data_IF_687807544745
#
_entry.id   IF_687807544745
#
_cell.length_a   1.000
_cell.length_b   1.000
_cell.length_c   1.000
_cell.angle_alpha   90.00
_cell.angle_beta   90.00
_cell.angle_gamma   90.00
#
_symmetry.space_group_name_H-M   'P 1'
#
loop_
_entity.id
_entity.type
_entity.pdbx_description
1 polymer ?
#
# COMPACT_ATOMS: atom_id res chain seq x y z
N UNK A 1 -4.35 -4.83 -4.86
CA UNK A 1 -4.99 -3.98 -5.43
C UNK A 1 -6.44 -4.60 -5.61
N UNK A 2 -7.07 -4.20 -5.16
CA UNK A 2 -9.08 -4.64 -5.52
C UNK A 2 -8.70 -5.00 -7.08
N UNK A 3 -9.73 -5.90 -7.85
CA UNK A 3 -9.91 -5.61 -8.72
C UNK A 3 -11.51 -5.33 -8.97
N UNK A 4 -11.42 -4.53 -10.69
CA UNK A 4 -13.14 -4.09 -10.45
C UNK A 4 -13.55 -4.76 -12.33
N UNK A 5 -15.07 -5.13 -12.18
CA UNK A 5 -14.71 -5.21 -13.67
C UNK A 5 -14.60 -4.42 -14.51
N UNK A 6 -14.66 -3.09 -14.61
CA UNK A 6 -14.92 -2.10 -15.77
C UNK A 6 -13.58 -1.08 -15.46
N UNK A 7 -12.38 -1.00 -14.55
CA UNK A 7 -11.45 -0.26 -14.24
C UNK A 7 -10.48 0.52 -15.13
N UNK A 8 -9.98 1.36 -15.26
CA UNK A 8 -9.37 1.59 -16.54
C UNK A 8 -7.63 1.58 -16.07
N UNK A 9 -7.13 0.65 -16.82
CA UNK A 9 -5.71 0.62 -16.70
C UNK A 9 -4.94 1.68 -15.72
N UNK A 10 -5.01 3.10 -16.75
CA UNK A 10 -4.41 4.55 -16.17
C UNK A 10 -5.07 4.23 -14.25
N UNK A 11 -6.36 4.05 -13.73
CA UNK A 11 -6.63 4.36 -12.48
C UNK A 11 -6.16 3.36 -11.36
N UNK A 12 -6.03 2.02 -12.02
CA UNK A 12 -4.47 1.21 -11.42
C UNK A 12 -3.81 1.62 -11.33
N UNK A 13 -2.99 1.69 -12.20
CA UNK A 13 -1.58 2.50 -11.98
C UNK A 13 -1.53 3.94 -10.85
N UNK A 14 -2.51 4.84 -10.88
CA UNK A 14 -2.54 5.93 -10.36
C UNK A 14 -2.87 5.16 -8.60
N UNK A 15 -4.01 4.14 -8.15
CA UNK A 15 -4.42 3.51 -7.48
C UNK A 15 -3.00 3.28 -6.51
N UNK A 16 -2.13 1.64 -7.27
CA UNK A 16 -1.06 1.72 -7.15
C UNK A 16 -0.06 2.40 -6.53
N UNK A 17 0.35 3.65 -6.99
CA UNK A 17 1.11 4.77 -6.92
C UNK A 17 1.07 5.36 -5.62
N UNK A 18 -0.54 5.49 -5.43
CA UNK A 18 -1.08 5.94 -4.20
C UNK A 18 -0.62 4.95 -2.86
N UNK A 19 -0.98 3.52 -3.04
CA UNK A 19 -0.27 2.22 -2.01
C UNK A 19 0.76 2.44 -1.77
N UNK A 20 1.49 2.70 -2.90
CA UNK A 20 3.14 2.16 -2.35
C UNK A 20 3.58 3.47 -1.68
N UNK A 21 3.20 4.72 -2.25
CA UNK A 21 3.62 5.77 -1.45
C UNK A 21 2.80 6.11 -0.19
N UNK A 22 2.11 5.39 -0.20
CA UNK A 22 0.93 5.72 1.02
C UNK A 22 1.76 4.93 2.06
N UNK A 23 2.01 3.65 2.01
CA UNK A 23 2.94 2.81 2.74
C UNK A 23 4.46 3.15 3.69
N UNK A 24 4.83 3.99 2.43
CA UNK A 24 5.85 4.71 2.85
C UNK A 24 6.11 5.61 3.74
N UNK A 25 5.20 6.42 3.66
CA UNK A 25 5.12 7.85 3.99
C UNK A 25 4.52 7.26 5.54
N UNK A 26 3.54 6.14 5.84
CA UNK A 26 2.98 5.85 7.15
C UNK A 26 4.57 5.84 8.15
N UNK A 27 5.69 5.77 7.73
CA UNK A 27 6.78 5.81 8.08
C UNK A 27 7.42 7.27 8.35
N UNK A 28 6.96 7.89 8.13
CA UNK A 28 7.62 9.02 7.87
C UNK A 28 6.80 10.51 9.23
N UNK A 29 8.04 10.98 9.44
CA UNK A 29 7.74 11.47 10.55
C UNK A 29 8.37 13.55 10.06
N UNK A 30 7.28 14.52 10.32
CA UNK A 30 7.33 16.00 10.22
C UNK A 30 8.82 16.31 11.03
N UNK A 31 9.53 16.80 10.72
CA UNK A 31 11.16 17.34 11.63
C UNK A 31 10.14 19.01 12.23
N UNK A 32 10.83 19.26 13.51
CA UNK A 32 10.58 20.12 14.00
C UNK A 32 10.03 21.52 13.73
N UNK A 33 10.88 21.67 12.26
CA UNK A 33 9.94 23.34 11.28
C UNK A 33 8.89 22.78 10.32
N UNK A 34 8.40 21.51 10.35
CA UNK A 34 7.48 21.62 9.38
C UNK A 34 7.92 21.59 8.27
N UNK A 35 9.05 21.81 8.03
CA UNK A 35 9.36 22.23 6.42
C UNK A 35 9.69 20.70 5.46
N UNK A 36 10.40 19.31 6.70
CA UNK A 36 11.12 18.32 5.95
C UNK A 36 10.18 17.08 6.73
N UNK A 37 9.85 16.30 5.37
CA UNK A 37 9.57 14.83 5.66
C UNK A 37 10.24 14.00 5.82
N UNK A 38 10.63 13.67 7.16
CA UNK A 38 11.97 12.23 7.13
C UNK A 38 11.44 11.06 7.47
N UNK A 39 11.72 10.37 6.61
CA UNK A 39 11.71 8.86 6.34
C UNK A 39 13.00 8.25 7.12
N UNK A 40 12.63 7.22 8.24
CA UNK A 40 13.96 7.29 9.22
C UNK A 40 14.17 5.73 8.28
N UNK A 41 15.66 5.24 8.22
CA UNK A 41 15.90 4.27 7.51
C UNK A 41 16.99 3.30 8.77
N UNK A 42 17.13 3.32 10.54
CA UNK A 42 17.18 2.54 10.89
C UNK A 42 16.33 1.41 10.80
N UNK A 43 15.17 1.00 10.57
CA UNK A 43 14.59 -0.17 9.69
C UNK A 43 15.74 -0.57 8.76
N UNK A 44 17.01 -1.67 8.99
CA UNK A 44 17.61 -2.27 7.77
C UNK A 44 16.60 -2.98 6.61
N UNK A 45 15.46 -3.44 6.55
CA UNK A 45 14.63 -3.84 5.63
C UNK A 45 13.81 -2.30 4.50
N UNK A 46 13.99 -1.28 5.40
CA UNK A 46 13.13 0.00 5.13
C UNK A 46 14.44 0.64 4.33
N UNK A 47 15.77 0.40 4.72
CA UNK A 47 16.67 1.03 4.16
C UNK A 47 17.38 0.25 2.72
N UNK A 48 17.53 -1.16 3.02
CA UNK A 48 17.87 -1.91 2.07
C UNK A 48 16.40 -1.72 0.74
N UNK A 49 15.93 -1.52 0.63
CA UNK A 49 14.30 -1.32 0.02
C UNK A 49 14.39 -0.15 -0.41
N UNK A 50 14.54 0.79 -0.30
CA UNK A 50 14.71 2.26 -0.56
C UNK A 50 15.74 2.77 -1.45
N UNK A 51 17.40 2.35 -0.63
CA UNK A 51 18.33 2.48 -1.56
C UNK A 51 18.92 1.29 -2.57
N UNK A 52 18.06 -0.01 -2.66
CA UNK A 52 18.57 -1.19 -3.34
C UNK A 52 17.20 -0.82 -4.35
N UNK A 53 16.79 -2.31 -4.78
CA UNK A 53 16.36 -2.48 -5.84
C UNK A 53 14.91 -2.53 -6.39
N UNK A 54 14.26 -1.33 -5.10
CA UNK A 54 13.06 -0.71 -4.80
C UNK A 54 11.49 -1.57 -5.47
N UNK A 55 12.26 -2.99 -5.36
CA UNK A 55 10.98 -4.23 -5.64
C UNK A 55 9.60 -3.73 -5.24
N UNK A 56 9.09 -4.10 -6.23
CA UNK A 56 7.48 -3.90 -5.80
C UNK A 56 6.32 -5.48 -6.39
N UNK A 57 5.39 -5.82 -5.61
CA UNK A 57 4.97 -6.97 -6.51
C UNK A 57 3.02 -5.94 -6.24
N UNK A 58 2.20 -6.68 -6.99
CA UNK A 58 0.91 -6.47 -7.37
C UNK A 58 -0.13 -7.51 -7.07
N UNK A 59 -0.66 -7.28 -6.04
CA UNK A 59 -1.28 -8.96 -6.73
C UNK A 59 -2.82 -8.43 -6.21
N UNK A 60 -3.79 -9.12 -6.39
CA UNK A 60 -5.04 -8.76 -6.46
C UNK A 60 -5.96 -9.68 -5.18
N UNK A 61 -6.80 -8.95 -4.75
CA UNK A 61 -8.57 -9.06 -4.25
C UNK A 61 -9.89 -9.19 -4.55
N UNK A 62 -10.36 -9.62 -4.33
CA UNK A 62 -12.02 -9.73 -5.23
C UNK A 62 -13.06 -8.71 -4.35
N UNK A 63 -12.95 -7.89 -2.92
CA UNK A 63 -13.67 -7.71 -2.23
C UNK A 63 -13.08 -6.62 -1.42
N UNK A 64 -14.13 -5.65 -1.09
CA UNK A 64 -13.60 -4.90 0.10
C UNK A 64 -12.97 -5.27 1.68
N UNK A 65 -13.80 -6.68 1.72
CA UNK A 65 -13.50 -7.31 2.55
C UNK A 65 -12.55 -7.57 3.23
N UNK A 66 -11.75 -8.00 1.66
CA UNK A 66 -10.35 -9.13 1.69
C UNK A 66 -9.72 -7.60 1.77
N UNK A 67 -9.64 -6.36 1.30
CA UNK A 67 -8.79 -5.52 1.50
C UNK A 67 -8.52 -5.49 2.68
N UNK A 68 -9.77 -4.90 3.60
CA UNK A 68 -9.74 -4.70 5.40
C UNK A 68 -9.31 -5.97 6.37
N UNK A 69 -9.45 -7.01 5.52
CA UNK A 69 -8.49 -8.06 6.05
C UNK A 69 -7.05 -8.03 6.07
N UNK A 70 -6.83 -7.66 4.83
CA UNK A 70 -4.66 -7.57 4.81
C UNK A 70 -4.67 -6.33 5.31
N UNK A 71 -5.27 -5.15 5.15
CA UNK A 71 -4.64 -3.92 5.76
C UNK A 71 -4.82 -4.56 7.38
N UNK A 72 -5.76 -5.34 8.26
CA UNK A 72 -5.76 -5.41 9.44
C UNK A 72 -4.54 -6.34 9.93
N UNK A 73 -4.64 -7.08 9.21
CA UNK A 73 -3.59 -8.17 9.93
C UNK A 73 -2.10 -7.63 9.08
N UNK A 74 -1.63 -6.09 8.51
CA UNK A 74 -0.31 -5.76 8.55
C UNK A 74 -0.58 -5.09 9.39
N UNK A 75 -1.31 -4.14 10.37
CA UNK A 75 -1.38 -3.00 11.27
C UNK A 75 -1.07 -4.04 12.45
N UNK A 76 -2.02 -5.29 12.70
CA UNK A 76 -1.21 -6.07 14.24
C UNK A 76 -0.19 -6.29 14.15
N UNK A 77 0.54 -6.94 12.52
CA UNK A 77 2.24 -7.83 12.28
C UNK A 77 3.16 -6.18 12.51
N UNK A 78 2.64 -4.93 12.53
CA UNK A 78 3.31 -3.85 12.74
C UNK A 78 4.08 -3.27 11.67
N UNK A 79 3.41 -3.79 10.20
CA UNK A 79 4.09 -3.14 9.30
C UNK A 79 3.48 -2.22 8.49
N UNK A 80 4.39 -1.33 8.31
CA UNK A 80 3.98 -0.26 7.26
C UNK A 80 2.76 -0.67 6.46
N UNK A 81 1.53 -0.05 6.62
CA UNK A 81 0.49 0.00 5.87
C UNK A 81 -0.06 0.76 5.53
N UNK A 82 -1.27 1.31 3.89
CA UNK A 82 -2.03 2.41 3.84
C UNK A 82 -3.18 1.79 3.48
N UNK A 83 -4.50 2.00 3.16
CA UNK A 83 -5.55 1.47 2.86
C UNK A 83 -6.01 2.40 1.80
N UNK A 84 -5.98 2.61 0.80
CA UNK A 84 -6.35 3.48 -0.50
C UNK A 84 -7.64 3.82 -0.46
N UNK A 85 -8.22 4.79 -0.42
CA UNK A 85 -9.93 5.00 -0.70
C UNK A 85 -10.02 6.23 -1.42
N UNK A 86 -10.16 5.76 -2.70
CA UNK A 86 -10.57 6.65 -3.69
C UNK A 86 -11.74 7.60 -3.62
N UNK A 87 -11.66 9.07 -3.96
CA UNK A 87 -12.99 9.85 -3.88
C UNK A 87 -14.36 9.29 -4.92
N UNK A 88 -13.80 8.30 -5.60
CA UNK A 88 -15.01 8.21 -6.65
C UNK A 88 -14.88 9.10 -7.58
N UNK A 89 -14.34 10.21 -8.04
CA UNK A 89 -15.25 11.17 -8.96
C UNK A 89 -14.71 11.11 -10.33
N UNK A 90 -13.57 10.20 -10.66
CA UNK A 90 -13.19 9.67 -12.13
C UNK A 90 -14.29 8.73 -12.76
N UNK A 91 -14.69 7.17 -11.88
CA UNK A 91 -14.94 5.98 -12.08
C UNK A 91 -15.60 4.94 -10.96
N UNK A 92 -16.22 5.35 -9.97
CA UNK A 92 -16.89 5.46 -9.16
C UNK A 92 -18.38 6.52 -9.09
N UNK A 93 -18.99 6.66 -10.29
CA UNK A 93 -19.75 7.58 -9.69
C UNK A 93 -20.13 8.75 -8.92
N UNK A 94 -19.38 9.31 -8.17
CA UNK A 94 -18.81 10.51 -6.91
C UNK A 94 -18.59 9.41 -5.66
N UNK A 95 -18.95 8.33 -5.62
CA UNK A 95 -18.82 6.85 -4.54
C UNK A 95 -17.49 6.46 -4.20
N UNK A 96 -17.12 7.38 -2.75
CA UNK A 96 -15.56 6.95 -2.03
C UNK A 96 -15.81 5.31 -2.16
N UNK A 97 -14.26 4.68 -2.69
CA UNK A 97 -14.09 2.99 -2.88
C UNK A 97 -13.15 2.68 -2.56
N UNK A 98 -12.91 1.55 -1.36
CA UNK A 98 -11.84 1.28 -1.42
C UNK A 98 -10.86 0.66 -2.77
N UNK A 99 -9.75 0.82 -2.92
CA UNK A 99 -9.17 0.34 -4.50
C UNK A 99 -7.96 -0.66 -3.76
N UNK A 100 -6.88 0.03 -2.84
CA UNK A 100 -5.98 -1.14 -2.67
C UNK A 100 -5.31 -0.74 -1.02
N UNK A 101 -4.64 -1.56 -1.06
CA UNK A 101 -3.26 -1.92 0.58
C UNK A 101 -2.17 -1.50 -0.25
N UNK A 102 -1.07 -1.04 0.47
CA UNK A 102 0.26 -0.97 0.61
C UNK A 102 0.78 -1.46 1.40
N UNK A 103 1.52 -2.20 1.52
CA UNK A 103 2.14 -3.21 2.46
C UNK A 103 3.74 -3.35 1.96
N UNK A 104 4.38 -2.61 3.51
CA UNK A 104 5.79 -2.44 3.51
C UNK A 104 6.16 -1.12 2.87
N UNK A 105 7.76 -1.14 3.07
CA UNK A 105 8.88 -1.71 3.12
C UNK A 105 8.82 -2.76 4.46
N UNK A 106 9.31 -3.86 4.26
CA UNK A 106 9.71 -4.58 5.72
C UNK A 106 10.17 -5.87 5.50
N UNK A 107 10.83 -6.80 6.06
CA UNK A 107 11.02 -7.92 6.19
C UNK A 107 9.60 -8.70 5.14
N UNK A 108 10.16 -9.70 4.37
CA UNK A 108 9.63 -10.18 2.95
C UNK A 108 8.77 -11.55 3.66
N UNK A 109 9.38 -11.83 4.84
CA UNK A 109 8.84 -13.16 5.23
C UNK A 109 7.59 -12.68 6.16
N UNK A 110 7.25 -11.78 6.85
CA UNK A 110 6.34 -11.65 6.99
C UNK A 110 5.13 -11.27 6.56
N UNK A 111 5.79 -9.96 5.53
CA UNK A 111 4.80 -9.67 4.16
C UNK A 111 3.82 -11.16 3.56
N UNK A 112 5.07 -11.92 3.44
CA UNK A 112 4.39 -12.98 2.71
C UNK A 112 3.42 -13.86 3.56
N UNK A 113 3.58 -13.91 4.68
CA UNK A 113 2.40 -14.73 5.96
C UNK A 113 0.98 -14.06 5.42
N UNK A 114 1.05 -12.66 5.40
CA UNK A 114 -0.33 -12.00 4.99
C UNK A 114 -1.05 -12.09 3.74
N UNK A 115 0.35 -12.10 2.67
CA UNK A 115 -0.50 -11.84 1.20
C UNK A 115 0.50 -13.25 0.15
N UNK A 116 1.24 -13.89 0.30
CA UNK A 116 1.81 -14.56 0.05
C UNK A 116 0.61 -15.98 -0.92
N UNK A 117 -0.55 -16.12 -0.33
CA UNK A 117 -1.56 -16.90 -0.47
C UNK A 117 -2.39 -16.08 -2.06
N UNK A 118 -2.08 -15.01 -2.13
CA UNK A 118 -2.65 -14.07 -3.09
C UNK A 118 -2.00 -14.12 -4.65
N UNK A 119 -3.24 -14.05 -6.13
CA UNK A 119 -2.83 -14.26 -6.95
C UNK A 119 -1.59 -12.84 -7.27
N UNK A 120 -1.03 -12.52 -8.58
CA UNK A 120 -0.45 -11.37 -9.45
C UNK A 120 -1.91 -10.91 -9.61
N UNK A 121 -2.25 -9.56 -9.89
CA UNK A 121 -2.41 -8.66 -10.56
C UNK A 121 -2.64 -9.09 -11.98
#
# INVERSE_FOLDING_TARGET
MRKFQSMRHGKYCAQAAHASMGALFSLAKMDSTGDNLIIPLSNPFVKEWVMGNFKKVTLQVSSDEDLVAIYTSAQKAGLPVALIKDSGLTEFDGVPTLTAVGIGPDDASVIDKITGHLSLF
#
